data_IF_390604746753
#
_entry.id   IF_390604746753
#
_cell.length_a   1.000
_cell.length_b   1.000
_cell.length_c   1.000
_cell.angle_alpha   90.00
_cell.angle_beta   90.00
_cell.angle_gamma   90.00
#
_symmetry.space_group_name_H-M   'P 1'
#
loop_
_entity.id
_entity.type
_entity.pdbx_description
1 polymer ?
#
# COMPACT_ATOMS: atom_id res chain seq x y z
N UNK A 1 26.82 -0.93 -12.33
CA UNK A 1 25.89 -1.94 -11.53
C UNK A 1 24.47 -0.62 -12.00
N UNK A 2 24.61 0.35 -11.69
CA UNK A 2 23.62 1.14 -11.03
C UNK A 2 23.25 2.25 -12.46
N UNK A 3 24.18 2.03 -14.06
CA UNK A 3 23.64 2.52 -15.02
C UNK A 3 22.69 1.15 -15.66
N UNK A 4 22.76 -0.13 -15.63
CA UNK A 4 21.89 -0.87 -15.60
C UNK A 4 20.23 -0.79 -15.14
N UNK A 5 20.61 -0.60 -13.88
CA UNK A 5 18.94 -0.35 -13.17
C UNK A 5 18.14 0.63 -13.69
N UNK A 6 18.95 1.87 -14.21
CA UNK A 6 18.41 2.82 -14.87
C UNK A 6 18.40 2.80 -16.13
N UNK A 7 19.05 2.03 -17.28
CA UNK A 7 18.47 1.33 -18.43
C UNK A 7 17.03 0.41 -18.34
N UNK A 8 17.23 -0.16 -17.36
CA UNK A 8 15.94 -1.08 -17.38
C UNK A 8 14.88 -0.16 -16.81
N UNK A 9 15.42 0.90 -16.16
CA UNK A 9 14.08 1.17 -15.35
C UNK A 9 13.13 2.12 -16.80
N UNK A 10 14.36 2.57 -17.55
CA UNK A 10 13.78 3.33 -18.32
C UNK A 10 12.87 2.93 -19.71
N UNK A 11 13.70 1.74 -20.00
CA UNK A 11 12.81 0.45 -20.85
C UNK A 11 11.67 -0.23 -20.46
N UNK A 12 11.20 -0.42 -19.25
CA UNK A 12 10.02 -1.18 -19.05
C UNK A 12 9.12 -0.20 -18.15
N UNK A 13 9.77 0.95 -17.94
CA UNK A 13 8.88 1.94 -16.78
C UNK A 13 8.78 1.77 -15.65
N UNK A 14 8.41 0.36 -15.06
CA UNK A 14 8.70 -0.15 -13.57
C UNK A 14 9.76 -1.44 -13.70
N UNK A 15 10.87 -0.95 -13.10
CA UNK A 15 11.88 -2.39 -12.10
C UNK A 15 10.78 -2.81 -10.36
N UNK A 16 11.66 -4.66 -10.34
CA UNK A 16 11.41 -4.37 -8.76
C UNK A 16 13.03 -4.93 -8.22
N UNK A 17 13.56 -3.79 -7.22
CA UNK A 17 14.29 -4.49 -6.72
C UNK A 17 14.54 -4.01 -5.39
N UNK A 18 15.69 -4.27 -4.43
CA UNK A 18 15.72 -3.63 -2.98
C UNK A 18 15.92 -2.09 -3.13
N UNK A 19 15.26 -2.01 -1.35
CA UNK A 19 15.13 -0.86 -1.23
C UNK A 19 16.29 0.18 -1.38
N UNK A 20 17.29 -0.32 -0.94
CA UNK A 20 18.72 0.42 -1.22
C UNK A 20 19.11 0.45 -2.59
N UNK A 21 18.86 -0.23 -3.42
CA UNK A 21 18.99 -0.17 -5.09
C UNK A 21 18.65 0.90 -5.55
N UNK A 22 16.75 1.01 -5.39
CA UNK A 22 16.22 1.54 -5.52
C UNK A 22 15.91 3.14 -5.52
N UNK A 23 16.55 3.44 -4.26
CA UNK A 23 17.04 4.76 -3.66
C UNK A 23 18.25 5.24 -4.46
N UNK A 24 19.09 4.71 -4.92
CA UNK A 24 20.19 5.44 -5.57
C UNK A 24 19.98 5.54 -7.21
N UNK A 25 18.96 4.39 -7.38
CA UNK A 25 18.84 4.61 -9.06
C UNK A 25 17.58 5.32 -9.75
N UNK A 26 16.64 5.76 -8.51
CA UNK A 26 16.11 6.96 -8.30
C UNK A 26 16.97 8.11 -8.53
N UNK A 27 18.01 8.75 -8.12
CA UNK A 27 18.82 9.80 -8.16
C UNK A 27 19.19 10.16 -9.42
N UNK A 28 19.84 8.56 -9.64
CA UNK A 28 20.56 9.11 -10.93
C UNK A 28 19.24 9.02 -12.36
N UNK A 29 18.36 8.33 -12.37
CA UNK A 29 16.90 8.23 -13.30
C UNK A 29 16.41 9.56 -13.41
N UNK A 30 16.50 9.89 -12.41
CA UNK A 30 15.94 11.73 -12.18
C UNK A 30 16.77 12.59 -12.64
N UNK A 31 18.38 12.52 -12.76
CA UNK A 31 19.36 13.47 -13.35
C UNK A 31 19.22 12.91 -14.44
N UNK A 32 19.27 12.08 -15.20
CA UNK A 32 18.92 11.23 -17.07
C UNK A 32 17.54 12.13 -17.45
N UNK A 33 16.47 12.24 -17.10
CA UNK A 33 15.06 12.83 -16.81
C UNK A 33 15.56 13.99 -17.42
N UNK A 34 16.05 14.51 -16.59
CA UNK A 34 16.78 16.30 -16.36
C UNK A 34 17.26 16.69 -17.38
N UNK A 35 18.07 15.67 -18.25
CA UNK A 35 18.87 16.06 -19.33
C UNK A 35 18.56 16.30 -20.49
N UNK A 36 17.07 14.56 -20.82
CA UNK A 36 16.55 14.94 -21.27
C UNK A 36 15.26 15.92 -21.50
N UNK A 37 15.07 16.81 -20.33
CA UNK A 37 14.41 17.93 -20.44
C UNK A 37 14.94 18.58 -20.81
N UNK A 38 16.06 19.15 -20.81
CA UNK A 38 16.92 20.17 -21.25
C UNK A 38 17.05 20.08 -23.16
N UNK A 39 16.92 18.80 -23.35
CA UNK A 39 16.78 18.78 -24.96
C UNK A 39 18.15 19.62 -25.84
N UNK A 40 18.98 19.93 -25.31
CA UNK A 40 20.02 20.01 -25.60
C UNK A 40 21.04 19.44 -26.35
N UNK A 41 21.80 18.84 -27.31
CA UNK A 41 23.02 18.03 -27.89
C UNK A 41 23.79 17.69 -27.03
N UNK A 42 24.69 18.15 -26.37
CA UNK A 42 25.50 18.10 -24.89
C UNK A 42 24.86 17.08 -24.30
N UNK A 43 23.46 17.76 -23.48
CA UNK A 43 22.36 16.59 -22.96
C UNK A 43 22.15 15.23 -23.43
N UNK A 44 22.17 15.14 -24.81
CA UNK A 44 21.75 13.64 -25.27
C UNK A 44 22.86 13.23 -25.22
N UNK A 45 24.26 13.95 -25.61
CA UNK A 45 25.69 12.70 -25.62
C UNK A 45 26.13 12.57 -23.97
N UNK A 46 25.67 13.54 -22.97
CA UNK A 46 25.52 12.93 -21.10
C UNK A 46 25.17 11.59 -21.59
N UNK A 47 23.71 11.78 -21.94
CA UNK A 47 22.63 10.60 -21.74
C UNK A 47 23.24 9.61 -21.89
N UNK A 48 23.70 9.53 -23.38
CA UNK A 48 23.94 8.43 -24.74
C UNK A 48 25.26 7.43 -23.68
N UNK A 49 26.30 8.55 -22.89
CA UNK A 49 27.79 8.41 -22.30
C UNK A 49 27.11 7.18 -21.67
N UNK A 50 26.09 7.77 -20.62
CA UNK A 50 25.65 7.48 -19.05
C UNK A 50 24.70 5.87 -19.52
N UNK A 51 23.96 5.55 -20.34
CA UNK A 51 22.74 4.65 -20.81
C UNK A 51 23.46 3.16 -21.31
N UNK A 52 23.48 2.15 -20.69
CA UNK A 52 23.22 0.68 -21.66
C UNK A 52 22.76 0.78 -22.41
N UNK A 53 22.81 0.11 -23.74
CA UNK A 53 22.33 0.60 -24.67
C UNK A 53 21.54 1.46 -25.46
N UNK A 54 22.03 2.31 -25.56
CA UNK A 54 21.26 3.62 -25.86
C UNK A 54 20.52 3.22 -26.80
N UNK A 55 20.19 3.22 -27.93
CA UNK A 55 19.92 3.26 -29.15
C UNK A 55 18.38 2.85 -28.83
N UNK A 56 17.90 1.94 -28.16
CA UNK A 56 15.96 1.52 -27.62
C UNK A 56 15.61 3.09 -26.95
N UNK A 57 16.53 3.60 -26.52
CA UNK A 57 16.21 4.10 -24.91
C UNK A 57 16.08 5.46 -25.07
N UNK A 58 17.24 6.10 -25.68
CA UNK A 58 17.33 7.78 -26.26
C UNK A 58 16.21 8.10 -26.94
N UNK A 59 15.85 7.78 -27.83
CA UNK A 59 14.90 8.07 -28.91
C UNK A 59 12.94 8.53 -27.90
N UNK A 60 12.92 7.69 -26.72
CA UNK A 60 12.01 7.49 -25.82
C UNK A 60 12.05 8.49 -24.83
N UNK A 61 13.31 8.45 -24.14
CA UNK A 61 13.78 9.72 -23.43
C UNK A 61 13.12 10.89 -24.28
N UNK A 62 14.16 11.51 -25.06
CA UNK A 62 14.31 12.62 -25.63
C UNK A 62 12.74 13.01 -26.16
N UNK A 63 11.80 12.34 -26.40
CA UNK A 63 10.69 12.56 -26.83
C UNK A 63 9.43 12.16 -26.19
N UNK A 64 8.69 10.50 -25.91
CA UNK A 64 7.95 10.61 -24.50
C UNK A 64 8.11 11.03 -23.20
N UNK A 65 8.98 10.60 -23.10
CA UNK A 65 9.44 11.30 -21.39
C UNK A 65 9.96 12.42 -21.06
N UNK A 66 10.13 13.42 -22.14
CA UNK A 66 10.97 14.79 -22.08
C UNK A 66 9.33 15.48 -21.98
N UNK A 67 8.33 14.82 -22.91
CA UNK A 67 7.16 15.63 -22.91
C UNK A 67 5.92 15.44 -21.76
N UNK A 68 6.36 14.27 -21.31
CA UNK A 68 5.33 13.71 -19.85
C UNK A 68 6.00 14.53 -18.95
N UNK A 69 7.11 14.87 -18.94
CA UNK A 69 7.93 15.28 -17.87
C UNK A 69 7.58 16.66 -17.74
N UNK A 70 7.33 17.60 -18.58
CA UNK A 70 7.81 19.06 -18.82
C UNK A 70 7.61 19.76 -17.80
N UNK A 71 6.34 19.94 -17.71
CA UNK A 71 5.64 20.58 -16.42
C UNK A 71 6.28 20.61 -14.90
N UNK A 72 6.95 19.39 -14.83
CA UNK A 72 6.94 18.50 -13.56
C UNK A 72 8.45 18.67 -13.06
N UNK A 73 8.53 19.71 -11.82
CA UNK A 73 9.48 20.44 -11.20
C UNK A 73 10.23 18.85 -10.62
N UNK A 74 10.57 17.74 -10.94
CA UNK A 74 11.50 16.90 -10.18
C UNK A 74 10.40 16.19 -9.95
N UNK A 75 11.16 14.85 -9.14
CA UNK A 75 10.56 13.67 -8.65
C UNK A 75 9.90 13.21 -9.99
N UNK A 76 11.00 12.27 -10.98
CA UNK A 76 10.19 11.75 -12.03
C UNK A 76 9.60 10.19 -11.81
N UNK A 77 10.52 9.87 -10.36
CA UNK A 77 10.55 8.37 -10.12
C UNK A 77 9.68 8.33 -9.08
N UNK A 78 8.79 7.24 -8.61
CA UNK A 78 7.99 6.02 -7.28
C UNK A 78 8.76 5.69 -6.82
N UNK A 79 9.23 4.93 -5.40
CA UNK A 79 9.66 3.98 -4.61
C UNK A 79 8.95 3.27 -3.91
N UNK A 80 8.10 2.23 -4.37
CA UNK A 80 6.76 1.87 -3.22
C UNK A 80 7.40 0.64 -2.89
N UNK A 81 7.76 0.33 -1.64
CA UNK A 81 8.11 -0.65 -0.69
C UNK A 81 7.03 -1.92 -0.89
N UNK A 82 7.42 -3.07 -0.89
CA UNK A 82 6.50 -3.63 -1.37
C UNK A 82 7.48 -5.06 -0.36
N UNK A 83 7.07 -6.17 0.57
CA UNK A 83 7.56 -7.37 0.93
C UNK A 83 9.12 -7.49 1.19
N UNK A 84 9.17 -8.70 1.58
CA UNK A 84 11.28 -8.58 1.44
C UNK A 84 11.45 -9.87 0.74
N UNK A 85 12.92 -10.15 0.15
CA UNK A 85 12.88 -10.66 -0.81
C UNK A 85 13.13 -12.67 -0.06
N UNK A 86 12.69 -13.89 -0.63
CA UNK A 86 12.69 -14.97 -0.01
C UNK A 86 14.19 -15.26 0.05
N UNK A 87 14.52 -15.79 1.37
CA UNK A 87 16.04 -16.18 1.32
C UNK A 87 16.57 -15.03 2.39
N UNK A 88 16.95 -14.24 1.87
CA UNK A 88 17.83 -13.10 2.77
C UNK A 88 17.03 -12.12 3.40
N UNK A 89 16.03 -12.06 3.55
CA UNK A 89 14.71 -11.09 3.93
C UNK A 89 14.94 -9.64 3.52
N UNK A 90 15.83 -9.53 2.60
CA UNK A 90 16.23 -8.37 2.29
C UNK A 90 14.69 -7.01 1.77
N UNK A 91 14.47 -6.12 2.03
CA UNK A 91 13.40 -5.28 1.61
C UNK A 91 13.69 -4.74 0.54
N UNK A 92 12.30 -5.48 -0.24
CA UNK A 92 11.94 -4.68 -1.78
C UNK A 92 11.10 -3.60 -1.78
N UNK A 93 11.11 -3.40 -3.26
CA UNK A 93 10.54 -1.84 -3.79
C UNK A 93 10.49 -2.24 -5.08
N UNK A 94 9.09 -1.54 -5.75
CA UNK A 94 9.02 -1.14 -6.86
C UNK A 94 9.58 0.04 -6.92
N UNK A 95 10.67 0.53 -8.27
CA UNK A 95 10.88 1.04 -9.05
C UNK A 95 10.22 1.68 -9.79
N UNK A 96 9.30 2.72 -10.14
CA UNK A 96 8.47 3.29 -11.18
C UNK A 96 8.52 4.75 -11.54
N UNK A 97 8.45 4.96 -13.01
CA UNK A 97 8.26 6.39 -13.63
C UNK A 97 6.56 7.03 -13.18
N UNK A 98 6.63 7.79 -13.11
CA UNK A 98 5.32 8.57 -12.88
C UNK A 98 4.40 9.00 -14.16
N UNK A 99 3.43 9.11 -13.99
CA UNK A 99 2.34 9.43 -14.94
C UNK A 99 2.13 9.04 -16.21
N UNK A 100 3.22 7.48 -15.93
CA UNK A 100 2.87 6.76 -17.42
C UNK A 100 2.06 5.55 -16.96
N UNK A 101 1.86 4.63 -17.96
CA UNK A 101 0.57 3.53 -18.05
C UNK A 101 0.72 3.05 -17.38
N UNK A 102 1.85 2.16 -16.27
CA UNK A 102 1.68 1.70 -15.50
C UNK A 102 1.67 2.07 -13.71
N UNK A 103 1.29 3.59 -13.36
CA UNK A 103 1.75 4.17 -12.29
C UNK A 103 0.48 3.42 -11.29
N UNK A 104 1.22 2.47 -10.53
CA UNK A 104 0.45 2.07 -9.27
C UNK A 104 -0.18 3.51 -8.26
N UNK A 105 -0.01 4.89 -8.62
CA UNK A 105 -0.51 5.30 -7.30
C UNK A 105 -1.89 5.51 -8.19
N UNK A 106 -1.96 5.77 -9.65
CA UNK A 106 -3.36 5.98 -10.33
C UNK A 106 -4.05 4.73 -10.25
N UNK A 107 -3.59 3.84 -10.23
CA UNK A 107 -4.43 2.25 -9.82
C UNK A 107 -4.69 2.27 -8.84
N UNK A 108 -4.04 2.55 -7.96
CA UNK A 108 -4.48 2.28 -6.16
C UNK A 108 -5.67 3.49 -6.03
N UNK A 109 -5.56 4.42 -6.28
CA UNK A 109 -6.52 5.34 -6.40
C UNK A 109 -7.78 5.26 -7.20
N UNK A 110 -7.51 5.28 -8.41
CA UNK A 110 -8.70 4.73 -9.04
C UNK A 110 -9.56 3.19 -8.17
N UNK A 111 -8.40 2.24 -7.63
CA UNK A 111 -9.17 1.20 -7.07
C UNK A 111 -10.10 1.92 -5.53
N UNK A 112 -9.25 2.51 -5.30
CA UNK A 112 -10.34 3.19 -3.88
C UNK A 112 -11.81 4.13 -4.38
N UNK A 113 -11.76 4.73 -5.23
CA UNK A 113 -12.57 5.33 -6.32
C UNK A 113 -13.80 4.15 -6.17
N UNK A 114 -12.99 3.43 -6.76
CA UNK A 114 -14.30 2.31 -7.96
C UNK A 114 -14.71 1.40 -6.55
N UNK A 115 -13.84 1.13 -5.19
CA UNK A 115 -14.63 0.82 -3.95
C UNK A 115 -15.80 1.33 -3.01
N UNK A 116 -15.34 3.07 -3.36
CA UNK A 116 -16.38 3.72 -2.58
C UNK A 116 -17.89 4.13 -3.25
N UNK A 117 -17.44 3.90 -4.83
CA UNK A 117 -19.18 3.75 -5.66
C UNK A 117 -19.52 3.24 -5.61
N UNK A 118 -18.98 1.26 -5.49
CA UNK A 118 -19.47 0.26 -5.34
C UNK A 118 -20.57 0.51 -4.30
N UNK A 119 -20.00 0.78 -3.38
CA UNK A 119 -20.47 0.56 -1.89
C UNK A 119 -21.27 1.92 -1.08
N UNK A 120 -21.37 2.68 -2.14
CA UNK A 120 -21.91 4.20 -1.85
C UNK A 120 -23.84 3.24 -2.95
N UNK A 121 -23.39 2.80 -3.59
CA UNK A 121 -24.41 2.15 -4.82
C UNK A 121 -25.24 1.29 -3.56
N UNK A 122 -24.35 -0.07 -2.98
CA UNK A 122 -24.75 -0.82 -2.16
C UNK A 122 -25.86 -0.24 -0.98
N UNK A 123 -25.10 0.84 -0.22
CA UNK A 123 -26.14 1.08 0.93
C UNK A 123 -26.99 1.77 0.23
N UNK A 124 -27.67 2.01 -1.28
CA UNK A 124 -28.66 3.40 -1.63
C UNK A 124 -28.49 4.56 -0.81
N UNK A 125 -27.06 4.88 -0.66
CA UNK A 125 -27.02 6.40 -0.75
C UNK A 125 -26.38 7.16 -1.51
N UNK A 126 -27.05 7.60 -2.94
CA UNK A 126 -26.69 8.51 -3.84
C UNK A 126 -26.29 9.84 -3.46
N UNK A 127 -25.03 9.68 -3.37
CA UNK A 127 -24.50 11.20 -2.67
C UNK A 127 -23.40 11.34 -1.90
N UNK A 128 -22.86 9.63 -0.91
CA UNK A 128 -22.01 10.09 -0.61
C UNK A 128 -20.76 10.03 -0.76
N UNK A 129 -20.53 11.35 -1.02
CA UNK A 129 -19.03 11.89 -1.98
C UNK A 129 -18.04 11.00 -1.31
N UNK A 130 -16.79 10.73 -2.18
CA UNK A 130 -15.29 10.29 -1.53
C UNK A 130 -15.10 11.04 -0.02
N UNK A 131 -14.50 9.90 0.38
CA UNK A 131 -13.74 10.13 1.74
C UNK A 131 -12.45 11.33 1.04
N UNK A 132 -12.26 12.29 2.17
CA UNK A 132 -10.89 13.00 2.18
C UNK A 132 -9.49 12.55 1.71
N UNK A 133 -9.73 11.55 2.47
CA UNK A 133 -8.38 10.69 2.01
C UNK A 133 -8.03 9.93 0.71
N UNK A 134 -9.33 9.78 0.34
CA UNK A 134 -9.68 9.17 -1.44
C UNK A 134 -8.99 10.33 -1.95
N UNK A 135 -10.03 11.86 -1.89
CA UNK A 135 -10.03 12.89 -2.90
C UNK A 135 -8.44 13.67 -2.92
N UNK A 136 -7.65 13.57 -1.63
CA UNK A 136 -5.99 13.71 -1.26
C UNK A 136 -5.89 12.82 -2.58
N UNK A 137 -5.61 11.38 -2.14
CA UNK A 137 -4.70 10.64 -3.60
C UNK A 137 -5.23 10.68 -4.63
N UNK A 138 -6.42 10.44 -5.15
CA UNK A 138 -7.33 11.33 -6.72
C UNK A 138 -5.96 12.46 -6.61
N UNK A 139 -6.36 13.41 -6.16
CA UNK A 139 -5.57 15.12 -6.40
C UNK A 139 -4.46 15.32 -6.80
N UNK A 140 -3.39 13.68 -5.51
CA UNK A 140 -2.36 13.80 -5.90
C UNK A 140 -1.54 12.67 -7.17
N UNK A 141 -2.53 12.12 -7.36
CA UNK A 141 -1.94 11.02 -9.22
C UNK A 141 -3.06 11.88 -10.11
N UNK A 142 -3.35 12.98 -10.38
CA UNK A 142 -3.85 13.96 -11.57
C UNK A 142 -3.18 14.86 -11.43
N UNK A 143 -2.59 15.50 -10.23
CA UNK A 143 -1.64 17.16 -10.60
C UNK A 143 -0.99 17.50 -11.44
N UNK A 144 -0.31 16.20 -12.31
CA UNK A 144 0.60 16.78 -13.40
C UNK A 144 0.19 15.47 -14.74
N UNK A 145 -0.57 14.78 -14.55
CA UNK A 145 -1.40 13.53 -15.52
C UNK A 145 -1.91 13.82 -16.56
N UNK A 146 -2.43 15.09 -17.02
CA UNK A 146 -2.99 15.53 -17.93
C UNK A 146 -4.67 15.02 -18.19
N UNK A 147 -4.99 15.11 -19.32
CA UNK A 147 -6.27 14.48 -19.64
C UNK A 147 -6.34 12.53 -19.02
N UNK A 148 -4.79 11.96 -20.23
CA UNK A 148 -5.23 10.96 -20.29
C UNK A 148 -5.22 10.11 -18.90
N UNK A 149 -4.04 10.79 -18.00
CA UNK A 149 -4.17 10.20 -16.76
C UNK A 149 -5.88 10.30 -15.82
N UNK A 150 -6.72 11.30 -15.86
CA UNK A 150 -8.21 11.06 -15.95
C UNK A 150 -8.96 10.01 -16.47
N UNK A 151 -8.44 10.05 -17.71
CA UNK A 151 -9.05 8.88 -18.83
C UNK A 151 -8.56 7.38 -17.87
N UNK A 152 -7.55 7.15 -17.62
CA UNK A 152 -6.96 5.90 -16.92
C UNK A 152 -7.51 5.70 -15.57
N UNK A 153 -7.84 6.63 -14.36
CA UNK A 153 -8.11 6.66 -13.44
C UNK A 153 -9.88 6.38 -13.32
N UNK A 154 -10.40 6.98 -14.28
CA UNK A 154 -12.06 6.50 -14.60
C UNK A 154 -12.32 5.01 -14.91
N UNK A 155 -11.08 5.10 -15.82
CA UNK A 155 -11.57 3.48 -16.83
C UNK A 155 -10.91 2.63 -15.40
N UNK A 156 -10.00 2.50 -14.53
CA UNK A 156 -9.59 1.89 -13.29
C UNK A 156 -10.86 2.10 -12.54
N UNK A 157 -11.31 3.07 -11.75
CA UNK A 157 -12.03 3.01 -11.18
C UNK A 157 -13.68 2.38 -11.50
N UNK A 158 -14.43 2.45 -12.87
CA UNK A 158 -15.21 2.00 -13.28
C UNK A 158 -15.04 0.31 -13.39
N UNK A 159 -13.81 -0.04 -14.01
CA UNK A 159 -13.47 -1.64 -14.02
C UNK A 159 -13.88 -2.19 -12.88
N UNK A 160 -13.23 -1.65 -11.56
CA UNK A 160 -13.28 -1.85 -10.21
C UNK A 160 -14.59 -2.05 -9.68
N UNK A 161 -15.49 -1.17 -9.75
CA UNK A 161 -16.74 -1.05 -9.65
C UNK A 161 -17.62 -2.39 -10.02
N UNK A 162 -17.14 -2.45 -11.24
CA UNK A 162 -18.26 -2.89 -12.00
C UNK A 162 -17.85 -4.74 -11.49
N UNK A 163 -16.28 -5.23 -11.52
CA UNK A 163 -15.99 -5.74 -11.00
C UNK A 163 -16.46 -6.37 -9.54
N UNK A 164 -16.86 -5.22 -8.82
CA UNK A 164 -16.93 -5.47 -6.89
C UNK A 164 -18.91 -5.38 -7.01
N UNK A 165 -19.57 -4.98 -8.13
CA UNK A 165 -20.63 -5.40 -8.70
C UNK A 165 -21.40 -6.57 -8.87
N UNK A 166 -20.52 -6.86 -9.97
CA UNK A 166 -20.60 -8.22 -10.77
C UNK A 166 -20.41 -9.63 -9.84
N UNK A 167 -19.17 -9.59 -8.60
CA UNK A 167 -18.74 -10.61 -8.16
C UNK A 167 -20.14 -11.27 -6.71
N UNK A 168 -20.81 -10.44 -6.26
CA UNK A 168 -21.27 -10.60 -5.49
C UNK A 168 -22.85 -11.35 -6.25
N UNK A 169 -23.25 -10.62 -7.29
CA UNK A 169 -24.34 -11.36 -8.55
C UNK A 169 -24.15 -12.45 -8.85
N UNK A 170 -23.27 -13.08 -9.46
CA UNK A 170 -22.41 -14.01 -9.96
C UNK A 170 -22.31 -15.43 -9.14
N UNK A 171 -21.70 -15.19 -7.88
CA UNK A 171 -21.71 -15.62 -6.74
C UNK A 171 -22.38 -15.88 -5.55
N UNK A 172 -23.18 -15.06 -5.09
CA UNK A 172 -24.13 -15.06 -4.10
C UNK A 172 -25.35 -16.53 -3.93
N UNK A 173 -25.14 -17.18 -4.78
CA UNK A 173 -25.56 -18.52 -4.69
C UNK A 173 -24.72 -19.55 -4.27
N UNK A 174 -23.52 -19.34 -4.59
CA UNK A 174 -22.03 -19.99 -4.95
C UNK A 174 -21.68 -20.38 -3.13
N UNK A 175 -21.50 -18.92 -2.34
CA UNK A 175 -20.07 -19.22 -1.13
C UNK A 175 -21.04 -18.91 -0.51
N UNK A 176 -23.17 -18.15 -0.48
CA UNK A 176 -23.72 -18.05 0.56
C UNK A 176 -23.80 -19.47 0.90
N UNK A 177 -23.05 -20.24 1.76
CA UNK A 177 -23.10 -21.12 2.82
C UNK A 177 -22.76 -20.26 4.26
N UNK A 178 -24.15 -19.46 4.56
CA UNK A 178 -24.70 -19.03 5.69
C UNK A 178 -24.47 -20.96 6.24
N UNK A 179 -23.18 -20.71 6.96
CA UNK A 179 -23.85 -21.95 8.24
C UNK A 179 -24.52 -21.44 8.89
N UNK A 180 -25.72 -22.44 9.15
CA UNK A 180 -26.93 -22.10 10.02
C UNK A 180 -26.33 -21.46 11.14
N UNK A 181 -27.16 -20.45 11.64
CA UNK A 181 -26.31 -19.79 13.19
C UNK A 181 -26.70 -20.70 13.73
N UNK A 182 -27.20 -21.60 14.01
CA UNK A 182 -26.94 -22.99 14.87
C UNK A 182 -25.69 -23.23 15.50
N UNK A 183 -24.35 -22.79 14.40
CA UNK A 183 -23.37 -23.40 14.38
C UNK A 183 -22.34 -21.92 15.14
N UNK A 184 -22.67 -20.78 14.66
CA UNK A 184 -22.43 -19.69 15.36
C UNK A 184 -22.46 -18.72 16.52
N UNK A 185 -23.30 -19.63 17.30
CA UNK A 185 -23.90 -19.58 18.41
C UNK A 185 -22.38 -19.79 19.25
N UNK A 186 -21.86 -18.81 20.39
CA UNK A 186 -20.53 -19.28 21.35
C UNK A 186 -21.33 -20.43 21.85
N UNK A 187 -20.71 -22.14 21.44
CA UNK A 187 -21.32 -23.06 22.43
C UNK A 187 -20.77 -22.99 23.70
N UNK A 188 -21.45 -23.03 25.00
CA UNK A 188 -20.77 -23.12 25.90
C UNK A 188 -20.28 -24.06 26.16
N UNK A 189 -18.85 -24.41 26.32
CA UNK A 189 -18.19 -25.87 26.67
C UNK A 189 -18.62 -26.05 27.85
N UNK A 190 -19.36 -27.44 28.21
CA UNK A 190 -19.38 -27.95 29.51
C UNK A 190 -18.32 -28.16 30.46
N UNK A 191 -18.27 -27.94 31.86
CA UNK A 191 -17.05 -27.98 32.45
C UNK A 191 -16.69 -29.87 32.50
N UNK A 192 -15.56 -29.92 31.77
CA UNK A 192 -14.75 -31.65 31.54
C UNK A 192 -14.86 -31.94 29.54
N UNK A 193 -15.43 -30.74 29.01
CA UNK A 193 -15.33 -30.88 27.45
C UNK A 193 -14.55 -30.03 26.47
N UNK A 194 -13.71 -31.14 25.70
CA UNK A 194 -12.69 -30.84 25.43
C UNK A 194 -13.45 -30.85 23.64
N UNK A 195 -13.14 -30.00 22.88
CA UNK A 195 -13.05 -29.23 21.14
C UNK A 195 -11.67 -29.53 20.44
N UNK A 196 -11.80 -30.26 19.67
CA UNK A 196 -10.70 -31.15 18.69
C UNK A 196 -9.29 -29.81 18.27
N UNK A 197 -8.22 -29.98 18.54
CA UNK A 197 -7.26 -28.53 18.42
C UNK A 197 -7.42 -27.57 19.57
N UNK A 198 -7.86 -27.79 20.08
CA UNK A 198 -7.60 -26.82 21.51
C UNK A 198 -6.77 -27.28 22.77
N UNK A 199 -5.34 -26.07 22.47
CA UNK A 199 -4.42 -26.19 23.87
C UNK A 199 -4.40 -26.86 25.02
N UNK A 200 -3.82 -27.46 25.40
CA UNK A 200 -3.76 -27.82 27.25
C UNK A 200 -3.78 -26.68 28.04
N UNK A 201 -2.95 -25.77 27.62
CA UNK A 201 -3.06 -24.31 28.35
C UNK A 201 -3.98 -23.63 28.43
N UNK A 202 -5.09 -23.54 27.88
CA UNK A 202 -6.09 -23.04 28.22
C UNK A 202 -7.38 -23.58 28.77
N UNK A 203 -7.62 -25.26 29.11
CA UNK A 203 -8.30 -25.82 29.61
C UNK A 203 -7.91 -25.47 31.47
N UNK A 204 -8.42 -25.69 31.89
CA UNK A 204 -8.15 -25.69 33.94
C UNK A 204 -7.20 -27.21 34.02
N UNK A 205 -6.88 -27.71 33.41
CA UNK A 205 -5.82 -28.48 33.45
C UNK A 205 -4.33 -28.35 33.51
N UNK A 206 -4.33 -27.12 33.28
CA UNK A 206 -2.97 -26.49 33.45
C UNK A 206 -2.46 -26.31 35.01
N UNK A 207 -3.49 -25.94 35.29
CA UNK A 207 -3.72 -25.61 36.52
C UNK A 207 -3.04 -26.85 37.88
N UNK A 208 -3.49 -28.23 37.58
CA UNK A 208 -3.46 -29.31 37.97
C UNK A 208 -1.59 -29.79 37.96
N UNK A 209 -1.29 -29.15 36.92
CA UNK A 209 -0.17 -29.82 36.17
C UNK A 209 1.45 -28.63 36.64
N UNK A 210 1.46 -27.68 37.88
CA UNK A 210 1.85 -26.98 38.46
C UNK A 210 2.17 -25.59 37.67
N UNK A 211 1.46 -24.93 36.79
CA UNK A 211 1.67 -24.10 36.01
C UNK A 211 1.66 -22.48 36.92
N UNK A 212 1.60 -22.39 38.55
CA UNK A 212 1.65 -21.36 39.03
C UNK A 212 2.46 -20.47 38.95
N UNK A 213 3.47 -20.35 38.30
CA UNK A 213 5.09 -19.67 38.54
C UNK A 213 5.02 -18.40 37.53
N UNK A 214 3.90 -17.82 36.74
CA UNK A 214 3.85 -16.78 36.36
C UNK A 214 2.25 -15.88 36.89
N UNK A 215 2.36 -15.38 37.89
CA UNK A 215 1.64 -14.06 38.41
C UNK A 215 2.29 -13.00 37.80
N UNK A 216 1.31 -12.22 36.84
CA UNK A 216 1.47 -10.86 36.67
C UNK A 216 1.17 -10.18 37.83
N UNK A 217 2.15 -9.13 37.66
CA UNK A 217 2.33 -8.52 39.11
C UNK A 217 1.34 -7.87 39.40
N UNK A 218 0.50 -7.97 40.74
CA UNK A 218 -0.92 -7.24 41.11
C UNK A 218 -0.83 -6.07 41.02
N UNK A 219 -2.21 -5.70 40.44
CA UNK A 219 -2.52 -4.11 40.31
C UNK A 219 -2.41 -3.45 41.88
N UNK A 220 -1.83 -2.62 41.77
CA UNK A 220 -1.48 -2.07 43.13
C UNK A 220 -3.03 -1.13 43.26
N UNK A 221 -3.39 -1.26 44.60
CA UNK A 221 -4.92 -1.26 45.13
C UNK A 221 -4.66 0.59 44.75
N UNK A 222 -6.00 1.21 44.58
CA UNK A 222 -5.92 2.32 44.18
C UNK A 222 -5.84 3.05 45.17
N UNK A 223 -5.84 2.98 46.10
CA UNK A 223 -5.38 3.37 48.03
C UNK A 223 -3.95 3.80 47.81
N UNK A 224 -3.40 2.88 47.25
CA UNK A 224 -1.83 3.21 47.21
C UNK A 224 -1.39 4.34 46.00
N UNK A 225 -1.99 4.35 45.00
CA UNK A 225 -1.95 5.50 43.94
C UNK A 225 -2.56 6.63 44.08
N UNK A 226 -3.31 6.65 44.87
CA UNK A 226 -3.66 8.32 45.63
C UNK A 226 -2.42 9.12 46.78
N UNK A 227 -1.71 7.85 47.60
CA UNK A 227 -0.63 9.01 47.78
C UNK A 227 0.09 9.02 47.48
N UNK A 228 0.65 8.24 46.74
CA UNK A 228 1.83 8.45 45.68
C UNK A 228 1.55 9.94 44.56
N UNK A 229 0.58 10.04 44.13
CA UNK A 229 0.08 11.38 43.38
C UNK A 229 -0.09 12.52 43.90
N UNK A 230 -0.34 12.39 44.96
CA UNK A 230 -0.47 13.65 46.08
C UNK A 230 0.67 14.47 46.26
N UNK A 231 1.66 13.07 46.51
CA UNK A 231 3.26 13.36 46.98
C UNK A 231 3.68 14.14 45.42
N UNK A 232 3.56 13.53 44.31
CA UNK A 232 3.77 14.11 43.05
C UNK A 232 3.29 15.22 42.63
N UNK A 233 2.38 15.99 42.92
CA UNK A 233 1.85 17.08 42.27
C UNK A 233 0.77 16.80 41.02
N UNK A 234 0.72 15.46 40.61
CA UNK A 234 -0.47 15.48 39.18
C UNK A 234 -1.52 15.40 39.55
N UNK A 235 -2.51 15.65 38.71
CA UNK A 235 -3.69 16.11 38.39
C UNK A 235 -4.58 14.58 38.66
N UNK A 236 -5.44 14.61 39.54
CA UNK A 236 -6.02 13.43 39.32
C UNK A 236 -7.41 13.34 38.18
N UNK A 237 -7.67 12.44 37.99
CA UNK A 237 -8.37 11.61 36.64
C UNK A 237 -10.20 11.68 37.18
N UNK A 238 -10.82 12.87 36.55
CA UNK A 238 -12.21 12.93 36.94
C UNK A 238 -12.61 11.54 36.83
N UNK A 239 -13.84 11.28 37.93
CA UNK A 239 -14.43 10.69 38.56
C UNK A 239 -15.45 9.55 37.06
#
# INVERSE_FOLDING_TARGET
MLRNLVSSLLQHEQIVTTVAKAKETARLADKVITLAKKGTLPARQDAEGFLLNPHSILDKLFTTYRDRYLQRPGGYTRILKYGHRPGDHAPKAILQLVDGPRDLRIQMAGRAVGKETASSFAVNEPGRGLRERTKWAVDKALKFSGEEGKKRLEAVAQEHANKLLAEPRAFSGLFNRSVPASETGKRKIRAGERLTGMSTSATGLGLAKGALGKKSPAKIPGFWQRGWQQKVGLPTPPA
#
